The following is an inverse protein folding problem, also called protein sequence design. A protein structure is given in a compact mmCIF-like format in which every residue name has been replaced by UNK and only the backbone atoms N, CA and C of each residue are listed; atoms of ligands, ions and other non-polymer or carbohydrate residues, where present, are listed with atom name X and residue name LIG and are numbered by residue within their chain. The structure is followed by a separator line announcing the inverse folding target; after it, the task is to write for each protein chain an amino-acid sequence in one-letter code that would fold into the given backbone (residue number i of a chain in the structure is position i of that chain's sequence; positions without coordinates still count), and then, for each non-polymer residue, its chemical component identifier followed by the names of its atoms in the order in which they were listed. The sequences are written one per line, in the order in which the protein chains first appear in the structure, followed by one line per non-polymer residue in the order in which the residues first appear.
data_IF_092746682319
#
_entry.id   IF_092746682319
#
_cell.length_a   1.000
_cell.length_b   1.000
_cell.length_c   1.000
_cell.angle_alpha   90.00
_cell.angle_beta   90.00
_cell.angle_gamma   90.00
#
_symmetry.space_group_name_H-M   'P 1'
#
loop_
_entity.id
_entity.type
_entity.pdbx_description
1 polymer ?
#
# COMPACT_ATOMS: atom_id res chain seq x y z
N UNK A 1 16.83 -6.86 26.43
CA UNK A 1 15.20 -5.84 25.69
C UNK A 1 14.50 -5.68 26.93
N UNK A 2 14.54 -4.32 27.01
CA UNK A 2 13.06 -4.49 28.01
C UNK A 2 11.77 -3.97 27.77
N UNK A 3 10.56 -4.21 28.10
CA UNK A 3 9.69 -4.41 27.67
C UNK A 3 9.26 -2.51 28.19
N UNK A 4 9.88 -1.95 29.08
CA UNK A 4 9.59 -0.90 29.73
C UNK A 4 9.74 0.51 28.80
N UNK A 5 8.47 0.60 28.38
CA UNK A 5 8.19 2.01 27.48
C UNK A 5 7.30 1.78 26.06
N UNK A 6 6.70 0.27 26.08
CA UNK A 6 5.97 -0.27 24.83
C UNK A 6 4.60 0.68 25.74
N UNK A 7 3.91 1.72 24.95
CA UNK A 7 2.85 1.72 24.83
C UNK A 7 1.78 0.41 24.72
N UNK A 8 0.44 0.38 25.79
CA UNK A 8 -0.40 -0.52 25.93
C UNK A 8 -1.72 -0.07 25.35
N UNK A 9 -1.68 0.96 23.92
CA UNK A 9 -2.56 1.27 23.53
C UNK A 9 -2.87 0.40 22.30
N UNK A 10 -3.95 0.54 22.04
CA UNK A 10 -4.31 -0.47 20.67
C UNK A 10 -4.00 -0.46 19.42
N UNK A 11 -3.11 -1.17 18.86
CA UNK A 11 -2.32 -1.19 17.61
C UNK A 11 -1.06 -0.52 18.44
N UNK A 12 -0.34 -0.56 19.21
CA UNK A 12 1.12 -0.10 19.85
C UNK A 12 2.59 -1.31 19.52
N UNK A 13 1.56 -2.36 19.39
CA UNK A 13 2.35 -3.56 18.81
C UNK A 13 1.69 -4.65 17.74
N UNK A 14 1.43 -3.58 17.06
CA UNK A 14 1.01 -3.72 15.63
C UNK A 14 2.15 -3.70 14.68
N UNK A 15 2.33 -4.56 14.10
CA UNK A 15 3.54 -4.67 12.75
C UNK A 15 2.72 -4.43 11.54
N UNK A 16 2.25 -3.87 10.57
CA UNK A 16 1.56 -4.01 9.72
C UNK A 16 3.06 -4.05 8.10
N UNK A 17 2.66 -5.33 7.79
CA UNK A 17 3.34 -5.39 6.33
C UNK A 17 3.31 -4.28 5.71
N UNK A 18 4.36 -3.90 5.31
CA UNK A 18 4.34 -2.52 3.73
C UNK A 18 5.16 -3.00 3.15
N UNK A 19 4.76 -3.58 2.24
CA UNK A 19 5.36 -4.58 0.20
C UNK A 19 5.37 -2.94 -0.38
N UNK A 20 6.51 -2.73 -1.50
CA UNK A 20 6.30 -2.40 -2.10
C UNK A 20 4.93 -2.45 -3.22
N UNK A 21 4.40 -1.33 -3.52
CA UNK A 21 2.90 -1.42 -4.51
C UNK A 21 3.07 -1.95 -6.08
N UNK A 22 4.39 -1.57 -6.24
CA UNK A 22 5.00 -2.21 -7.45
C UNK A 22 4.82 -3.71 -7.94
N UNK A 23 4.10 -4.22 -8.93
CA UNK A 23 3.81 -5.83 -8.87
C UNK A 23 5.33 -6.39 -9.72
N UNK A 24 5.63 -7.53 -8.98
CA UNK A 24 6.80 -8.43 -8.85
C UNK A 24 7.91 -7.19 -8.16
N UNK A 25 7.73 -6.04 -7.41
CA UNK A 25 9.03 -5.74 -6.81
C UNK A 25 8.98 -6.65 -5.41
N UNK A 26 8.35 -6.93 -4.21
CA UNK A 26 8.21 -7.79 -3.36
C UNK A 26 9.26 -7.39 -2.49
N UNK A 27 9.85 -6.05 -2.67
CA UNK A 27 10.64 -5.52 -1.99
C UNK A 27 9.85 -4.54 -0.94
N UNK A 28 10.33 -4.47 0.75
CA UNK A 28 9.97 -3.42 1.34
C UNK A 28 9.78 -2.34 0.97
N UNK A 29 8.65 -1.52 1.79
CA UNK A 29 8.25 -0.07 1.51
C UNK A 29 8.48 0.98 2.70
N UNK A 30 9.72 1.86 2.20
CA UNK A 30 10.08 2.68 3.42
C UNK A 30 9.48 3.84 3.11
N UNK A 31 8.88 4.11 2.09
CA UNK A 31 7.88 5.36 1.66
C UNK A 31 6.39 5.04 1.36
N UNK A 32 5.60 5.96 2.21
CA UNK A 32 4.24 5.43 2.55
C UNK A 32 3.57 6.85 2.25
N UNK A 33 2.46 6.60 1.11
CA UNK A 33 1.45 8.11 0.63
C UNK A 33 0.34 7.72 1.06
N UNK A 34 -0.92 8.30 1.52
CA UNK A 34 -1.91 8.18 1.87
C UNK A 34 -3.06 9.35 1.26
N UNK A 35 -3.46 8.47 -0.09
CA UNK A 35 -4.03 10.15 -0.54
C UNK A 35 -5.22 10.65 0.21
N UNK A 36 -5.75 9.81 1.37
CA UNK A 36 -6.99 10.17 1.76
C UNK A 36 -7.46 9.10 3.03
N UNK A 37 -7.98 9.98 4.32
CA UNK A 37 -8.64 8.95 5.17
C UNK A 37 -9.20 7.61 4.94
N UNK A 38 -10.08 7.32 3.32
CA UNK A 38 -10.38 6.24 2.80
C UNK A 38 -10.11 5.37 2.14
N UNK A 39 -8.82 5.80 1.57
CA UNK A 39 -7.81 4.90 0.91
C UNK A 39 -6.85 4.15 1.78
N UNK A 40 -6.02 3.22 1.68
CA UNK A 40 -5.44 2.52 2.12
C UNK A 40 -3.92 3.63 1.58
N UNK A 41 -2.56 3.32 2.51
CA UNK A 41 -1.85 3.83 2.54
C UNK A 41 -1.27 2.94 1.41
N UNK A 42 -0.44 3.86 0.54
CA UNK A 42 0.71 2.78 -0.61
C UNK A 42 1.69 3.31 -0.27
N UNK A 43 2.75 1.83 -0.02
CA UNK A 43 4.11 1.89 -0.11
C UNK A 43 4.80 1.64 -1.60
N UNK A 44 6.33 2.27 -1.45
CA UNK A 44 7.34 1.83 -2.58
C UNK A 44 8.68 1.78 -1.43
N UNK A 45 9.67 1.01 -1.77
CA UNK A 45 10.61 1.03 -2.17
C UNK A 45 11.99 2.05 -2.72
N UNK A 46 12.98 2.27 -2.10
CA UNK A 46 13.85 3.75 -2.73
C UNK A 46 13.81 4.14 -4.53
N UNK A 47 13.74 2.89 -5.09
CA UNK A 47 14.13 2.73 -6.42
C UNK A 47 12.62 3.00 -7.03
N UNK A 48 11.48 2.84 -6.70
CA UNK A 48 10.14 2.48 -7.27
C UNK A 48 9.39 4.27 -6.44
N UNK A 49 10.00 4.51 -5.67
CA UNK A 49 9.50 5.69 -5.11
C UNK A 49 9.86 6.70 -6.33
N UNK A 50 10.88 7.18 -6.69
CA UNK A 50 11.45 8.00 -7.94
C UNK A 50 11.07 7.78 -8.90
N UNK A 51 10.16 6.51 -9.30
CA UNK A 51 10.14 6.41 -10.74
C UNK A 51 8.47 6.44 -10.74
N UNK A 52 7.74 6.04 -9.38
CA UNK A 52 6.61 6.87 -9.30
C UNK A 52 6.42 7.73 -9.91
N UNK A 53 4.88 7.96 -11.00
CA UNK A 53 4.73 9.21 -11.47
C UNK A 53 4.15 10.00 -10.39
N UNK A 54 5.04 11.19 -9.84
CA UNK A 54 4.90 12.35 -8.61
C UNK A 54 3.58 12.23 -8.45
N UNK A 55 3.33 11.31 -7.10
CA UNK A 55 2.59 11.85 -5.74
C UNK A 55 1.02 11.87 -6.61
N UNK A 56 0.70 11.36 -7.31
CA UNK A 56 -0.96 11.39 -8.39
C UNK A 56 -1.44 10.46 -9.14
N UNK A 57 -1.70 9.87 -9.45
CA UNK A 57 -2.54 9.13 -10.24
C UNK A 57 -2.16 9.04 -11.85
N UNK A 58 -1.95 7.95 -12.05
CA UNK A 58 -2.14 7.68 -13.27
C UNK A 58 -3.37 6.76 -13.27
N UNK A 59 -4.08 7.42 -14.47
CA UNK A 59 -5.54 6.81 -14.68
C UNK A 59 -6.14 5.70 -14.94
N UNK A 60 -5.23 4.70 -13.77
CA UNK A 60 -5.72 3.00 -14.13
C UNK A 60 -6.48 2.40 -12.90
N UNK A 61 -6.52 3.20 -11.81
CA UNK A 61 -7.28 2.58 -11.08
C UNK A 61 -8.72 3.13 -10.77
N UNK A 62 -9.23 2.97 -11.86
CA UNK A 62 -10.70 3.60 -11.62
C UNK A 62 -11.22 2.38 -13.22
N UNK A 63 -10.63 1.35 -13.68
CA UNK A 63 -10.63 0.71 -14.49
C UNK A 63 -10.23 -1.37 -14.21
N UNK A 64 -9.80 -1.20 -12.54
CA UNK A 64 -10.00 -2.59 -12.53
C UNK A 64 -11.03 -2.53 -11.30
N UNK A 65 -12.28 -1.71 -11.33
CA UNK A 65 -13.79 -2.02 -10.78
C UNK A 65 -14.98 -2.21 -11.77
N UNK A 66 -14.21 -2.94 -13.07
CA UNK A 66 -15.05 -3.39 -14.30
C UNK A 66 -14.76 -4.63 -14.81
N UNK A 67 -14.02 -5.82 -14.22
CA UNK A 67 -14.08 -6.97 -14.44
C UNK A 67 -16.10 -7.49 -14.27
N UNK A 68 -16.62 -7.23 -15.46
CA UNK A 68 -17.53 -7.59 -15.56
C UNK A 68 -17.85 -9.62 -14.61
N UNK A 69 -18.50 -9.60 -13.87
CA UNK A 69 -19.16 -11.12 -13.43
C UNK A 69 -19.97 -11.77 -14.55
N UNK A 70 -20.39 -11.20 -15.27
CA UNK A 70 -21.34 -11.80 -16.54
C UNK A 70 -20.13 -12.61 -17.32
N UNK A 71 -19.29 -12.86 -17.85
CA UNK A 71 -18.48 -13.92 -18.19
C UNK A 71 -17.79 -14.76 -17.65
N UNK A 72 -18.13 -14.86 -16.38
CA UNK A 72 -18.25 -17.19 -16.39
C UNK A 72 -19.02 -17.20 -16.70
N UNK A 73 -19.15 -17.84 -17.98
CA UNK A 73 -20.31 -18.79 -18.45
C UNK A 73 -20.35 -19.83 -18.18
N UNK A 74 -21.53 -20.71 -17.30
CA UNK A 74 -22.29 -21.56 -17.78
C UNK A 74 -23.70 -21.47 -17.61
#
# INVERSE_FOLDING_TARGET
MSIEGHSTAPGANVIVEHYCCVPECGKWGGFGFSAGKVQETRWWCWEHYLDAPLAGYDGLTLLDGLADPHLAGE
#
